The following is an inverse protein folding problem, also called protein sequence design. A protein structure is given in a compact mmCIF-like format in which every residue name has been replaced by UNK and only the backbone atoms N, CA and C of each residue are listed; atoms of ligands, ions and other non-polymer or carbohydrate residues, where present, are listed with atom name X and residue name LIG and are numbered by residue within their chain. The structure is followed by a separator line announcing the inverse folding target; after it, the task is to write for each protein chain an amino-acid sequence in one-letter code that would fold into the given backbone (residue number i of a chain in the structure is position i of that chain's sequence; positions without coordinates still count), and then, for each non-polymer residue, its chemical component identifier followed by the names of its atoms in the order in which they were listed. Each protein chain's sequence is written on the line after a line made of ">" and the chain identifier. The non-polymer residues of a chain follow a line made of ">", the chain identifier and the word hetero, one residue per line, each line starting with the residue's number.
data_IF_611559043668
#
_entry.id   IF_611559043668
#
_cell.length_a   1.000
_cell.length_b   1.000
_cell.length_c   1.000
_cell.angle_alpha   90.00
_cell.angle_beta   90.00
_cell.angle_gamma   90.00
#
_symmetry.space_group_name_H-M   'P 1'
#
loop_
_entity.id
_entity.type
_entity.pdbx_description
1 polymer ?
#
# COMPACT_ATOMS: atom_id res chain seq x y z
N UNK A 1 -1.09 35.70 0.03
CA UNK A 1 -1.30 34.77 1.38
C UNK A 1 0.02 34.29 1.74
N UNK A 2 0.99 34.82 2.65
CA UNK A 2 1.99 34.27 3.09
C UNK A 2 1.86 33.31 3.71
N UNK A 3 1.75 32.31 3.83
CA UNK A 3 1.77 30.31 3.52
C UNK A 3 3.06 30.75 4.91
N UNK A 4 2.49 30.19 6.24
CA UNK A 4 4.05 30.12 6.92
C UNK A 4 4.84 28.63 6.58
N UNK A 5 5.37 28.73 5.43
CA UNK A 5 5.81 27.16 4.77
C UNK A 5 7.02 27.28 5.65
N UNK A 6 6.46 25.65 6.36
CA UNK A 6 7.53 24.93 6.88
C UNK A 6 7.98 23.83 6.29
N UNK A 7 9.48 24.31 6.46
CA UNK A 7 10.03 23.03 6.01
C UNK A 7 10.14 21.54 6.19
N UNK A 8 10.08 21.03 5.90
CA UNK A 8 10.53 19.49 5.92
C UNK A 8 11.42 19.22 7.10
N UNK A 9 11.80 19.22 8.80
CA UNK A 9 12.35 18.66 9.39
C UNK A 9 12.49 16.96 9.74
N UNK A 10 13.80 17.18 9.73
CA UNK A 10 14.85 15.64 9.58
C UNK A 10 14.25 14.66 11.23
N UNK A 11 13.90 13.72 11.31
CA UNK A 11 13.63 12.96 12.26
C UNK A 11 14.48 12.05 12.12
N UNK A 12 15.34 11.25 13.45
CA UNK A 12 15.98 10.34 13.73
C UNK A 12 15.54 9.26 13.08
N UNK A 13 13.96 8.61 12.68
CA UNK A 13 13.66 7.90 12.31
C UNK A 13 12.28 7.97 10.88
N UNK A 14 12.49 7.99 9.79
CA UNK A 14 11.28 8.38 8.83
C UNK A 14 9.76 7.49 9.39
N UNK A 15 10.25 6.54 9.97
CA UNK A 15 8.43 5.94 10.60
C UNK A 15 8.07 6.60 11.44
N UNK A 16 8.63 7.81 12.65
CA UNK A 16 7.75 8.55 13.25
C UNK A 16 7.28 9.69 12.16
N UNK A 17 8.57 10.04 11.06
CA UNK A 17 7.57 11.24 10.34
C UNK A 17 6.93 11.05 9.64
N UNK A 18 6.64 9.79 9.20
CA UNK A 18 5.27 9.23 8.09
C UNK A 18 3.98 9.08 9.03
N UNK A 19 4.42 8.38 10.16
CA UNK A 19 3.56 8.30 11.44
C UNK A 19 3.12 10.07 11.76
N UNK A 20 3.49 11.15 12.12
CA UNK A 20 2.81 12.24 11.74
C UNK A 20 2.36 12.82 10.74
N UNK A 21 2.71 12.85 9.20
CA UNK A 21 2.27 13.23 8.53
C UNK A 21 0.98 12.23 8.27
N UNK A 22 1.01 10.80 8.28
CA UNK A 22 -0.27 10.02 7.89
C UNK A 22 -1.15 10.90 9.03
N UNK A 23 -1.15 10.79 10.24
CA UNK A 23 -2.58 11.54 11.09
C UNK A 23 -2.66 12.81 10.80
N UNK A 24 -1.90 13.64 10.20
CA UNK A 24 -2.55 14.72 9.35
C UNK A 24 -3.42 14.95 8.09
N UNK A 25 -3.05 13.96 7.55
CA UNK A 25 -3.48 13.26 6.71
C UNK A 25 -4.77 12.47 6.62
N UNK A 26 -5.08 12.09 7.65
CA UNK A 26 -5.92 11.19 7.97
C UNK A 26 -7.52 12.00 8.55
N UNK A 27 -7.04 12.82 8.80
CA UNK A 27 -7.94 13.93 9.42
C UNK A 27 -8.27 15.06 8.01
N UNK A 28 -6.91 15.35 7.28
CA UNK A 28 -7.65 16.54 6.35
C UNK A 28 -7.74 15.83 4.93
N UNK A 29 -7.40 14.41 4.46
CA UNK A 29 -7.79 13.93 2.97
C UNK A 29 -9.22 13.38 3.09
N UNK A 30 -10.05 13.97 2.04
CA UNK A 30 -11.41 13.44 2.11
C UNK A 30 -12.03 12.15 2.38
N UNK A 31 -11.01 11.67 1.26
CA UNK A 31 -11.25 10.32 0.99
C UNK A 31 -9.87 8.94 1.30
N UNK A 32 -10.06 7.86 1.60
CA UNK A 32 -8.86 7.47 2.04
C UNK A 32 -7.45 7.15 2.12
N UNK A 33 -6.99 8.51 3.10
CA UNK A 33 -6.08 8.97 3.36
C UNK A 33 -4.65 7.86 3.00
N UNK A 34 -5.31 6.34 3.48
CA UNK A 34 -4.60 5.26 3.65
C UNK A 34 -4.40 4.53 1.90
N UNK A 35 -4.76 5.12 1.10
CA UNK A 35 -4.49 4.63 -0.38
C UNK A 35 -3.12 5.27 -1.02
N UNK A 36 -2.25 4.17 -1.64
CA UNK A 36 -1.21 4.13 -2.22
C UNK A 36 -0.98 3.39 -3.26
N UNK A 37 -0.37 4.42 -4.49
CA UNK A 37 0.21 3.46 -5.57
C UNK A 37 1.27 2.42 -5.26
N UNK A 38 1.01 1.30 -6.03
CA UNK A 38 1.42 0.54 -5.74
C UNK A 38 2.48 0.00 -7.24
N UNK A 39 3.78 0.20 -7.37
CA UNK A 39 4.14 -0.12 -8.91
C UNK A 39 4.92 -1.71 -8.39
N UNK A 40 5.14 -2.32 -9.50
CA UNK A 40 5.85 -3.38 -9.44
C UNK A 40 6.16 -3.94 -10.53
N UNK A 41 7.38 -4.67 -10.68
CA UNK A 41 7.98 -5.36 -11.85
C UNK A 41 7.82 -6.59 -11.87
N UNK A 42 7.28 -6.65 -13.65
CA UNK A 42 7.45 -8.33 -13.63
C UNK A 42 8.69 -9.09 -14.03
N UNK A 43 8.82 -10.21 -14.69
CA UNK A 43 9.66 -10.87 -14.69
C UNK A 43 11.04 -10.17 -15.96
N UNK A 44 9.72 -10.37 -17.07
CA UNK A 44 10.31 -9.02 -18.34
C UNK A 44 10.71 -7.86 -18.22
N UNK A 45 10.70 -7.32 -16.74
CA UNK A 45 11.31 -6.10 -16.63
C UNK A 45 10.14 -4.73 -16.61
N UNK A 46 8.90 -4.62 -17.03
CA UNK A 46 7.81 -4.51 -17.70
C UNK A 46 6.81 -3.50 -15.68
N UNK A 47 7.12 -2.49 -16.19
CA UNK A 47 6.79 -1.67 -15.14
C UNK A 47 5.06 -1.93 -14.68
N UNK A 48 4.21 -2.23 -13.91
CA UNK A 48 2.71 -1.85 -13.59
C UNK A 48 2.65 -0.80 -12.68
N UNK A 49 1.61 -0.19 -12.55
CA UNK A 49 0.72 0.29 -10.88
C UNK A 49 -0.33 0.50 -10.91
N UNK A 50 -0.80 0.39 -9.53
CA UNK A 50 -2.73 0.29 -8.92
C UNK A 50 -2.57 1.09 -7.51
N UNK A 51 -3.54 1.17 -7.64
CA UNK A 51 -4.11 1.69 -6.44
C UNK A 51 -4.40 0.55 -5.41
N UNK A 52 -3.65 0.48 -3.68
CA UNK A 52 -3.86 -0.26 -3.21
C UNK A 52 -4.26 0.35 -1.77
N UNK A 53 -4.57 -0.01 -0.57
CA UNK A 53 -4.70 0.95 0.82
C UNK A 53 -3.66 0.03 1.83
N UNK A 54 -3.10 0.75 2.14
CA UNK A 54 -2.28 0.76 3.76
C UNK A 54 -3.56 -0.02 4.67
N UNK A 55 -2.21 -1.04 5.40
CA UNK A 55 -3.76 -1.46 6.33
C UNK A 55 -2.37 -1.38 7.50
N UNK A 56 -1.96 -1.52 7.90
CA UNK A 56 -0.66 -0.98 8.82
C UNK A 56 0.55 -0.87 8.74
N UNK A 57 1.58 0.03 9.91
CA UNK A 57 2.50 0.10 9.58
C UNK A 57 3.57 0.19 10.48
N UNK A 58 4.97 -0.30 10.78
CA UNK A 58 5.52 -0.13 11.62
C UNK A 58 7.23 0.06 11.45
N UNK A 59 8.34 -0.02 12.12
CA UNK A 59 9.73 -0.54 11.69
C UNK A 59 9.85 -1.68 10.91
N UNK A 60 8.78 -2.34 10.64
CA UNK A 60 8.79 -3.37 9.94
C UNK A 60 8.96 -3.12 8.62
N UNK A 61 7.90 -2.39 8.25
CA UNK A 61 7.69 -1.79 6.93
C UNK A 61 5.91 -1.41 6.69
N UNK A 62 5.75 -1.30 5.61
CA UNK A 62 4.06 -1.00 4.87
C UNK A 62 3.53 -2.14 4.54
N UNK A 63 2.60 -2.59 5.33
CA UNK A 63 1.84 -3.50 5.00
C UNK A 63 0.10 -3.69 3.96
N UNK A 64 0.05 -4.34 2.86
CA UNK A 64 -1.18 -4.12 2.23
C UNK A 64 -1.75 -5.67 2.10
N UNK A 65 -2.98 -5.81 1.45
CA UNK A 65 -3.24 -7.61 1.52
C UNK A 65 -3.54 -7.79 0.12
N UNK A 66 -3.61 -8.72 -0.76
CA UNK A 66 -4.54 -8.55 -1.90
C UNK A 66 -4.54 -10.06 -2.32
N UNK A 67 -4.84 -10.60 -3.64
CA UNK A 67 -4.88 -12.31 -4.39
C UNK A 67 -3.55 -12.49 -4.92
N UNK A 68 -2.82 -13.53 -4.55
CA UNK A 68 -1.37 -13.53 -5.05
C UNK A 68 -0.92 -13.97 -6.49
N UNK A 69 -2.39 -14.43 -7.12
CA UNK A 69 -2.84 -14.99 -8.20
C UNK A 69 -3.28 -13.46 -8.86
N UNK A 70 -2.85 -12.43 -8.64
CA UNK A 70 -3.37 -11.03 -9.33
C UNK A 70 -2.14 -11.07 -10.04
N UNK A 71 -2.30 -10.03 -11.03
CA UNK A 71 -1.32 -9.64 -11.75
C UNK A 71 -0.15 -8.70 -11.34
N UNK A 72 -0.50 -8.13 -9.74
CA UNK A 72 0.66 -7.52 -8.82
C UNK A 72 1.44 -9.27 -8.06
N UNK A 73 0.47 -9.76 -7.65
CA UNK A 73 0.91 -10.70 -7.01
C UNK A 73 1.92 -11.78 -7.44
N UNK A 74 1.76 -11.84 -9.02
CA UNK A 74 2.56 -12.61 -9.59
C UNK A 74 3.52 -11.87 -10.06
N UNK A 75 3.67 -10.40 -10.19
CA UNK A 75 4.81 -9.46 -10.50
C UNK A 75 5.46 -9.48 -8.84
N UNK A 76 5.47 -9.52 -7.81
CA UNK A 76 5.68 -9.57 -6.91
C UNK A 76 6.64 -10.85 -6.32
N UNK A 77 6.03 -12.20 -6.69
CA UNK A 77 6.33 -13.16 -6.56
C UNK A 77 7.76 -13.13 -7.14
N UNK A 78 7.71 -13.07 -8.78
CA UNK A 78 8.71 -12.97 -9.57
C UNK A 78 10.21 -11.76 -9.64
N UNK A 79 9.30 -11.07 -8.69
CA UNK A 79 10.72 -9.27 -8.11
C UNK A 79 9.90 -9.15 -7.40
N UNK A 80 10.22 -8.86 -5.69
CA UNK A 80 9.85 -8.53 -4.63
C UNK A 80 10.12 -7.07 -4.47
N UNK A 81 10.76 -6.34 -5.81
CA UNK A 81 11.07 -5.14 -5.60
C UNK A 81 10.23 -4.03 -5.60
N UNK A 82 9.48 -3.32 -4.82
CA UNK A 82 8.33 -2.40 -5.51
C UNK A 82 8.63 -1.12 -5.12
N UNK A 83 7.97 0.06 -5.55
CA UNK A 83 7.50 1.24 -5.10
C UNK A 83 6.16 1.70 -4.33
N UNK A 84 5.76 2.26 -3.53
CA UNK A 84 4.85 2.71 -2.96
C UNK A 84 4.67 4.69 -2.89
N UNK A 85 3.59 4.80 -3.35
CA UNK A 85 3.25 6.36 -3.35
C UNK A 85 1.90 6.70 -2.87
N UNK A 86 2.21 7.04 -1.19
CA UNK A 86 1.27 8.44 -0.86
C UNK A 86 1.49 9.93 -1.92
N UNK A 87 -0.03 9.90 -1.86
CA UNK A 87 -0.13 11.65 -2.76
C UNK A 87 -0.89 12.19 -1.76
N UNK A 88 -1.11 13.41 -0.79
CA UNK A 88 -2.07 14.16 0.09
C UNK A 88 -2.32 14.79 -0.55
N UNK A 89 -3.26 15.40 -1.18
CA UNK A 89 -3.67 16.58 -1.99
C UNK A 89 -4.00 18.23 -0.93
N UNK A 90 -4.51 17.35 -0.19
CA UNK A 90 -5.31 18.45 0.71
C UNK A 90 -3.67 19.45 1.74
N UNK A 91 -3.18 18.72 1.78
CA UNK A 91 -1.87 18.53 2.31
C UNK A 91 -0.58 19.16 1.76
N UNK A 92 -0.19 19.12 0.35
CA UNK A 92 0.67 19.57 -0.77
C UNK A 92 1.56 18.14 -0.36
N UNK A 93 1.48 17.31 0.17
CA UNK A 93 2.49 16.14 0.43
C UNK A 93 2.76 15.36 -0.19
N UNK A 94 3.85 14.49 -0.63
CA UNK A 94 3.74 13.30 -1.27
C UNK A 94 4.96 12.46 -0.32
N UNK A 95 4.64 10.91 -0.09
CA UNK A 95 5.65 10.09 0.65
C UNK A 95 5.91 9.02 -0.54
N UNK A 96 6.87 9.03 -0.71
CA UNK A 96 7.67 7.32 -2.03
C UNK A 96 8.53 6.85 -0.87
N UNK A 97 7.90 5.49 -0.86
CA UNK A 97 8.76 4.66 -0.28
C UNK A 97 8.77 3.65 -1.88
N UNK A 98 10.39 2.96 -1.72
CA UNK A 98 11.19 2.06 -2.01
C UNK A 98 11.60 0.80 -1.37
N UNK A 99 11.25 -0.34 -1.78
CA UNK A 99 11.93 -1.61 -0.69
C UNK A 99 11.34 -2.98 -1.74
N UNK A 100 11.38 -3.90 -0.61
CA UNK A 100 11.38 -5.06 -1.03
C UNK A 100 10.11 -5.76 -0.03
N UNK A 101 8.89 -6.09 -1.70
CA UNK A 101 7.79 -6.73 -0.35
C UNK A 101 7.71 -8.19 -0.55
N UNK A 102 7.39 -8.76 1.43
CA UNK A 102 7.61 -10.34 1.69
C UNK A 102 6.20 -10.34 2.20
N UNK A 103 5.81 -12.14 1.72
CA UNK A 103 4.88 -12.13 2.44
C UNK A 103 4.42 -12.09 4.34
N UNK A 104 2.99 -11.58 4.18
CA UNK A 104 3.28 -11.39 5.85
C UNK A 104 2.92 -13.24 6.29
N UNK A 105 3.28 -13.44 7.80
CA UNK A 105 2.48 -14.56 8.50
C UNK A 105 1.49 -15.14 8.33
N UNK A 106 0.89 -16.40 8.07
CA UNK A 106 -0.27 -16.66 7.80
C UNK A 106 -1.22 -16.17 9.13
N UNK A 107 -1.16 -16.21 10.01
CA UNK A 107 -1.59 -15.81 11.39
C UNK A 107 -2.17 -14.73 11.32
N UNK A 108 -1.04 -13.54 10.81
CA UNK A 108 -1.16 -11.95 10.42
C UNK A 108 -2.35 -11.91 9.54
N UNK A 109 -1.83 -12.67 8.40
CA UNK A 109 -3.34 -12.64 7.03
C UNK A 109 -4.63 -13.10 7.54
N UNK A 110 -4.81 -13.93 8.66
CA UNK A 110 -5.62 -14.65 8.82
C UNK A 110 -6.44 -13.98 9.79
N UNK A 111 -5.92 -13.40 10.63
CA UNK A 111 -6.59 -12.27 11.74
C UNK A 111 -6.95 -11.16 11.08
N UNK A 112 -6.08 -10.42 10.07
CA UNK A 112 -6.56 -9.32 9.30
C UNK A 112 -7.98 -9.81 8.34
N UNK A 113 -7.83 -10.99 7.84
CA UNK A 113 -9.48 -11.50 6.77
C UNK A 113 -9.83 -11.60 7.68
N UNK A 114 -9.99 -12.09 8.77
CA UNK A 114 -11.32 -12.12 9.97
C UNK A 114 -11.90 -10.94 10.52
N UNK A 115 -11.16 -9.85 10.39
CA UNK A 115 -11.70 -8.80 10.54
C UNK A 115 -12.37 -7.95 9.56
N UNK A 116 -12.35 -7.94 8.45
CA UNK A 116 -13.22 -7.46 6.86
C UNK A 116 -15.06 -8.13 7.35
N UNK A 117 -15.39 -6.97 6.84
CA UNK A 117 -16.47 -7.34 6.67
C UNK A 117 -17.08 -8.80 5.46
N UNK A 118 -17.85 -9.42 6.12
CA UNK A 118 -18.51 -10.60 5.11
C UNK A 118 -18.45 -10.58 3.28
N UNK A 119 -19.35 -9.06 3.19
CA UNK A 119 -19.40 -9.06 1.36
C UNK A 119 -17.95 -8.98 1.01
N UNK A 120 -16.61 -8.51 1.76
CA UNK A 120 -15.53 -8.48 1.43
C UNK A 120 -15.15 -9.58 1.35
N UNK A 121 -15.06 -10.56 2.15
CA UNK A 121 -14.55 -11.69 2.35
C UNK A 121 -14.95 -12.45 1.41
N UNK A 122 -16.45 -12.75 1.34
CA UNK A 122 -17.19 -13.27 -0.43
C UNK A 122 -16.32 -12.88 -1.43
N UNK A 123 -16.43 -11.69 -1.81
CA UNK A 123 -15.76 -10.71 -2.73
C UNK A 123 -14.33 -11.56 -3.06
N UNK A 124 -13.77 -11.43 -2.02
CA UNK A 124 -12.54 -12.32 -2.19
C UNK A 124 -12.32 -13.53 -2.88
N UNK A 125 -13.23 -14.09 -2.50
CA UNK A 125 -13.25 -15.59 -2.72
C UNK A 125 -14.27 -15.71 -4.60
N UNK A 126 -15.07 -15.01 -4.73
CA UNK A 126 -15.56 -14.61 -5.76
C UNK A 126 -14.58 -14.04 -7.08
N UNK A 127 -13.87 -13.43 -6.82
CA UNK A 127 -13.13 -12.67 -7.63
C UNK A 127 -11.99 -12.98 -8.09
N UNK A 128 -11.51 -13.54 -9.30
CA UNK A 128 -10.52 -13.89 -9.82
C UNK A 128 -10.03 -12.94 -10.33
N UNK A 129 -8.94 -12.17 -9.68
CA UNK A 129 -8.27 -10.91 -9.17
C UNK A 129 -7.22 -10.52 -11.18
N UNK A 130 -7.87 -9.63 -11.42
CA UNK A 130 -6.92 -9.28 -12.96
C UNK A 130 -7.19 -10.36 -14.30
N UNK A 131 -7.78 -11.32 -14.02
CA UNK A 131 -8.27 -12.31 -15.09
C UNK A 131 -9.28 -11.69 -16.01
N UNK A 132 -9.53 -12.00 -16.98
CA UNK A 132 -10.92 -12.06 -17.82
C UNK A 132 -12.17 -12.46 -16.90
N UNK A 133 -12.97 -11.19 -17.38
CA UNK A 133 -14.25 -11.53 -17.05
C UNK A 133 -14.80 -11.78 -18.07
N UNK A 134 -15.90 -12.29 -18.33
CA UNK A 134 -17.20 -12.61 -19.77
C UNK A 134 -17.94 -12.07 -19.74
N UNK A 135 -18.70 -11.36 -18.25
CA UNK A 135 -19.96 -10.79 -18.20
C UNK A 135 -19.85 -10.44 -16.84
N UNK A 136 -20.67 -9.18 -16.20
CA UNK A 136 -20.70 -9.09 -15.12
C UNK A 136 -21.80 -9.72 -14.25
N UNK A 137 -22.56 -10.67 -14.71
CA UNK A 137 -23.39 -11.69 -14.58
C UNK A 137 -22.35 -13.03 -14.01
N UNK A 138 -21.61 -12.83 -14.49
CA UNK A 138 -20.57 -14.43 -14.32
C UNK A 138 -20.06 -13.65 -13.14
N UNK A 139 -19.86 -12.51 -12.69
CA UNK A 139 -18.98 -12.31 -11.43
C UNK A 139 -20.05 -12.51 -10.37
N UNK A 140 -21.46 -11.86 -10.23
CA UNK A 140 -22.88 -12.21 -9.55
C UNK A 140 -22.80 -13.20 -9.30
N UNK A 141 -22.87 -14.03 -10.41
CA UNK A 141 -23.20 -15.45 -9.95
C UNK A 141 -22.07 -16.53 -9.17
N UNK A 142 -20.98 -16.13 -9.05
CA UNK A 142 -19.99 -16.45 -8.66
C UNK A 142 -20.08 -15.93 -6.76
N UNK A 143 -20.45 -14.24 -6.72
CA UNK A 143 -21.10 -13.84 -5.32
C UNK A 143 -22.07 -14.58 -4.91
N UNK A 144 -23.10 -15.17 -5.54
CA UNK A 144 -24.27 -15.69 -4.87
C UNK A 144 -24.06 -16.97 -4.38
N UNK A 145 -23.00 -17.74 -5.33
CA UNK A 145 -22.47 -18.88 -5.06
C UNK A 145 -21.88 -18.77 -3.79
N UNK A 146 -20.91 -18.29 -3.79
CA UNK A 146 -20.32 -18.25 -2.38
C UNK A 146 -20.72 -18.01 -1.32
N UNK A 147 -21.92 -16.43 -1.23
CA UNK A 147 -22.77 -16.58 -0.29
C UNK A 147 -23.66 -18.14 0.17
N UNK A 148 -24.09 -18.44 -0.87
CA UNK A 148 -24.76 -19.91 -0.33
C UNK A 148 -23.58 -20.90 0.20
N UNK A 149 -22.46 -21.11 -0.09
CA UNK A 149 -21.68 -22.09 0.07
C UNK A 149 -21.42 -21.85 1.59
N UNK A 150 -20.97 -20.95 2.20
CA UNK A 150 -20.77 -19.86 3.33
C UNK A 150 -21.62 -19.77 3.97
N UNK A 151 -23.07 -19.35 3.93
CA UNK A 151 -24.61 -19.88 4.32
C UNK A 151 -24.05 -20.61 6.11
N UNK A 152 -24.28 -20.07 7.21
CA UNK A 152 -24.24 -20.28 8.64
C UNK A 152 -22.83 -21.47 8.70
N UNK A 153 -21.67 -20.75 8.19
CA UNK A 153 -20.45 -21.17 8.47
C UNK A 153 -19.23 -19.92 8.19
N UNK A 154 -18.61 -20.47 9.18
CA UNK A 154 -17.37 -19.16 9.08
C UNK A 154 -16.27 -19.49 7.74
N UNK A 155 -16.52 -17.76 7.10
CA UNK A 155 -15.64 -17.90 6.27
C UNK A 155 -14.14 -17.49 6.09
N UNK A 156 -13.46 -19.03 5.90
CA UNK A 156 -12.17 -18.76 5.70
C UNK A 156 -11.63 -18.15 5.33
N UNK A 157 -10.38 -17.57 5.36
CA UNK A 157 -9.80 -16.88 4.22
C UNK A 157 -8.84 -18.12 2.88
N UNK A 158 -9.19 -17.66 1.63
CA UNK A 158 -8.63 -18.33 0.71
C UNK A 158 -6.90 -18.47 0.68
N UNK A 159 -6.70 -19.62 0.29
CA UNK A 159 -4.88 -19.89 0.14
C UNK A 159 -4.48 -18.47 -0.68
N UNK A 160 -4.82 -18.19 -1.81
CA UNK A 160 -4.92 -16.93 -2.94
C UNK A 160 -4.42 -15.86 -2.48
N UNK A 161 -5.19 -15.82 -0.79
CA UNK A 161 -5.11 -14.15 -0.39
C UNK A 161 -4.03 -14.02 1.07
N UNK A 162 -3.29 -13.21 0.52
CA UNK A 162 -2.29 -13.13 2.04
C UNK A 162 -2.10 -11.57 2.32
N UNK A 163 -0.95 -11.11 2.85
CA UNK A 163 -0.33 -9.78 2.56
C UNK A 163 0.53 -9.76 2.59
N UNK A 164 1.29 -8.71 1.55
CA UNK A 164 2.49 -8.09 1.47
C UNK A 164 2.73 -7.16 2.57
N UNK A 165 3.88 -7.37 2.99
CA UNK A 165 4.80 -6.11 3.98
C UNK A 165 5.85 -5.49 3.22
N UNK A 166 6.06 -4.39 2.62
CA UNK A 166 7.34 -3.64 2.30
C UNK A 166 8.43 -3.28 3.22
N UNK A 167 9.12 -3.91 3.12
CA UNK A 167 10.37 -3.32 4.33
C UNK A 167 11.60 -2.01 3.04
N UNK A 168 11.18 -1.02 3.93
CA UNK A 168 11.62 0.13 3.10
C UNK A 168 13.15 0.11 3.20
N UNK A 169 13.91 0.43 2.05
CA UNK A 169 15.46 0.79 1.86
C UNK A 169 15.06 2.18 1.22
N UNK A 170 14.36 2.99 1.02
CA UNK A 170 14.57 3.97 0.90
C UNK A 170 12.84 4.55 1.08
N UNK A 171 13.05 6.19 1.82
CA UNK A 171 11.97 6.77 2.22
C UNK A 171 12.02 8.04 1.59
N UNK A 172 11.41 8.95 0.65
CA UNK A 172 11.17 10.35 0.94
C UNK A 172 10.03 10.52 0.70
N UNK A 173 10.20 11.98 1.48
CA UNK A 173 8.87 12.91 1.98
C UNK A 173 9.11 14.52 1.21
N UNK A 174 7.92 14.50 0.31
CA UNK A 174 8.27 16.00 -0.59
C UNK A 174 7.01 16.84 0.03
N UNK A 175 7.29 17.85 -0.18
CA UNK A 175 6.28 19.11 0.07
C UNK A 175 6.53 20.29 -0.80
N UNK A 176 5.12 20.48 -1.48
CA UNK A 176 4.56 21.15 -2.50
C UNK A 176 5.28 23.16 -2.11
N UNK A 177 5.66 23.24 -3.00
CA UNK A 177 6.20 25.20 -2.75
C UNK A 177 6.70 25.56 -3.52
N UNK A 178 6.08 27.53 -3.52
CA UNK A 178 6.34 28.40 -4.63
C UNK A 178 7.83 27.77 -5.53
N UNK A 179 7.01 28.91 -6.76
CA UNK A 179 8.05 28.40 -8.08
C UNK A 179 8.31 27.10 -8.53
N UNK A 180 7.74 25.74 -7.99
CA UNK A 180 8.20 24.18 -8.13
C UNK A 180 9.79 23.79 -7.50
N UNK A 181 9.96 25.14 -6.35
CA UNK A 181 11.02 24.60 -5.25
C UNK A 181 10.99 24.10 -4.55
N UNK A 182 10.37 22.80 -4.65
CA UNK A 182 9.82 21.80 -3.50
C UNK A 182 10.78 21.11 -2.59
N UNK A 183 10.44 21.45 -1.45
CA UNK A 183 11.17 20.61 -0.22
C UNK A 183 10.81 19.16 -0.23
N UNK A 184 12.42 18.36 -0.47
CA UNK A 184 12.60 17.05 -0.58
C UNK A 184 13.58 16.67 0.68
N UNK A 185 13.10 15.47 1.29
CA UNK A 185 13.72 14.86 2.22
C UNK A 185 13.83 13.45 1.95
N UNK A 186 14.93 12.80 1.88
CA UNK A 186 15.26 11.26 1.46
C UNK A 186 15.79 10.98 2.49
N UNK A 187 15.43 9.77 3.14
CA UNK A 187 15.75 8.84 3.89
C UNK A 187 16.62 7.46 3.09
N UNK A 188 17.51 7.18 3.32
CA UNK A 188 18.41 5.96 2.65
C UNK A 188 18.81 5.07 3.97
N UNK A 189 18.33 3.93 3.75
CA UNK A 189 18.74 2.89 4.55
C UNK A 189 20.35 2.36 4.70
N UNK A 190 20.80 2.20 5.37
CA UNK A 190 22.90 2.35 4.90
C UNK A 190 22.91 1.31 6.10
N UNK A 191 23.38 -0.11 6.27
CA UNK A 191 23.66 -0.84 7.28
C UNK A 191 22.83 -0.61 8.34
N UNK A 192 21.33 -0.88 7.98
CA UNK A 192 20.22 -0.72 8.87
C UNK A 192 20.33 0.91 9.69
N UNK A 193 21.04 1.28 9.43
CA UNK A 193 20.83 2.72 9.75
C UNK A 193 19.84 3.84 8.52
N UNK A 194 19.30 4.62 9.12
CA UNK A 194 18.76 5.79 8.45
C UNK A 194 19.68 6.92 8.37
N UNK A 195 19.93 7.46 6.91
CA UNK A 195 20.81 8.71 6.90
C UNK A 195 20.05 9.20 6.14
N UNK A 196 19.63 10.32 6.16
CA UNK A 196 19.01 11.55 6.04
C UNK A 196 19.76 12.55 5.40
N UNK A 197 19.07 13.15 3.82
CA UNK A 197 19.59 14.13 3.05
C UNK A 197 18.46 14.83 2.38
N UNK A 198 18.57 16.14 2.54
CA UNK A 198 17.87 17.32 1.84
C UNK A 198 18.06 16.76 -0.17
N UNK A 199 17.51 16.97 -1.05
CA UNK A 199 17.26 16.62 -2.45
C UNK A 199 16.96 18.11 -3.33
N UNK A 200 17.46 18.36 -4.19
CA UNK A 200 17.13 19.89 -4.78
C UNK A 200 15.79 19.40 -5.62
N UNK A 201 15.09 20.08 -5.83
CA UNK A 201 13.56 19.96 -6.72
C UNK A 201 13.69 19.00 -7.79
#
# INVERSE_FOLDING_TARGET
>A
MNRNILLINAESDPINLFNSWFKEASISEINDPNAMNLSTISEDLKPSSRMVLLKDFSQNGFTFYTNINSKKGESIIENPSVALNFHWKSLLRQVRIEGKAKNVLDDEADEYYNSRAEDSKIGAWASSQSSELSSREELENKIKYYKKKFENKKIIRPSFWTGYRVEPDLIEFWHDMPFRLHDRLEYKKINNVWIAKKLYP
#
